data_IF_585688473268
#
_entry.id   IF_585688473268
#
_cell.length_a   1.000
_cell.length_b   1.000
_cell.length_c   1.000
_cell.angle_alpha   90.00
_cell.angle_beta   90.00
_cell.angle_gamma   90.00
#
_symmetry.space_group_name_H-M   'P 1'
#
loop_
_entity.id
_entity.type
_entity.pdbx_description
1 polymer ?
#
# COMPACT_ATOMS: atom_id res chain seq x y z
N UNK A 1 -20.49 18.49 20.79
CA UNK A 1 -20.68 19.82 19.92
C UNK A 1 -19.60 20.41 20.28
N UNK A 2 -19.43 21.53 19.65
CA UNK A 2 -18.44 22.51 19.90
C UNK A 2 -18.99 24.22 20.44
N UNK A 3 -18.06 23.87 21.94
CA UNK A 3 -18.52 25.41 22.68
C UNK A 3 -18.59 26.61 21.77
N UNK A 4 -19.54 27.28 22.13
CA UNK A 4 -19.61 28.74 21.07
C UNK A 4 -18.70 29.54 21.77
N UNK A 5 -18.60 29.91 23.28
CA UNK A 5 -17.34 30.54 23.71
C UNK A 5 -16.34 30.47 22.78
N UNK A 6 -15.79 29.26 23.11
CA UNK A 6 -14.69 28.82 22.46
C UNK A 6 -14.20 28.52 21.02
N UNK A 7 -15.41 28.83 20.39
CA UNK A 7 -15.19 29.31 18.54
C UNK A 7 -15.22 30.81 19.01
N UNK A 8 -15.43 31.45 19.68
CA UNK A 8 -15.53 32.98 19.74
C UNK A 8 -14.03 33.44 20.03
N UNK A 9 -13.54 32.43 21.18
CA UNK A 9 -11.97 32.81 21.22
C UNK A 9 -11.22 32.37 20.28
N UNK A 10 -11.32 31.25 19.59
CA UNK A 10 -10.90 30.73 18.21
C UNK A 10 -10.78 31.97 17.73
N UNK A 11 -11.77 32.49 16.67
CA UNK A 11 -12.06 33.91 15.70
C UNK A 11 -11.24 34.81 16.43
N UNK A 12 -11.25 35.26 17.79
CA UNK A 12 -10.42 36.70 17.96
C UNK A 12 -9.39 36.12 18.10
N UNK A 13 -8.58 34.98 17.99
CA UNK A 13 -7.14 35.15 18.24
C UNK A 13 -6.44 34.44 19.76
N UNK A 14 -7.55 34.50 20.44
CA UNK A 14 -7.12 34.30 21.92
C UNK A 14 -7.60 33.06 22.33
N UNK A 15 -7.33 32.01 22.11
CA UNK A 15 -7.68 30.61 22.37
C UNK A 15 -7.06 29.91 23.53
N UNK A 16 -8.15 30.24 24.45
CA UNK A 16 -7.55 29.53 25.89
C UNK A 16 -7.03 28.27 26.14
N UNK A 17 -6.34 27.76 26.65
CA UNK A 17 -6.17 26.43 26.97
C UNK A 17 -6.74 25.15 27.42
N UNK A 18 -7.99 25.85 28.26
CA UNK A 18 -9.24 25.35 27.79
C UNK A 18 -10.00 25.23 26.90
N UNK A 19 -10.30 26.11 25.99
CA UNK A 19 -10.67 26.11 24.65
C UNK A 19 -10.02 24.88 23.59
N UNK A 20 -8.75 25.07 23.49
CA UNK A 20 -7.52 24.24 22.73
C UNK A 20 -8.25 22.91 23.24
N UNK A 21 -7.92 22.36 24.64
CA UNK A 21 -8.41 20.81 25.33
C UNK A 21 -9.90 20.60 24.53
N UNK A 22 -10.92 21.58 24.96
CA UNK A 22 -11.86 21.30 24.61
C UNK A 22 -12.14 21.14 23.03
N UNK A 23 -11.78 21.45 22.00
CA UNK A 23 -11.41 21.12 20.54
C UNK A 23 -10.76 19.92 20.69
N UNK A 24 -9.76 19.52 21.07
CA UNK A 24 -9.24 17.98 21.19
C UNK A 24 -10.09 17.27 21.65
N UNK A 25 -11.04 17.23 22.24
CA UNK A 25 -11.47 16.06 22.78
C UNK A 25 -12.60 16.27 21.89
N UNK A 26 -13.23 17.21 21.64
CA UNK A 26 -14.45 17.48 21.01
C UNK A 26 -14.10 16.35 19.37
N UNK A 27 -12.56 16.89 18.43
CA UNK A 27 -12.80 16.06 17.69
C UNK A 27 -12.43 14.49 17.90
N UNK A 28 -11.78 14.39 19.10
CA UNK A 28 -11.41 12.87 19.69
C UNK A 28 -13.30 11.90 19.31
N UNK A 29 -13.65 12.53 19.94
CA UNK A 29 -14.97 12.48 19.82
C UNK A 29 -15.83 11.94 18.66
N UNK A 30 -15.74 12.97 17.79
CA UNK A 30 -15.96 12.72 16.63
C UNK A 30 -15.12 11.70 15.70
N UNK A 31 -13.66 11.47 15.71
CA UNK A 31 -13.32 10.52 15.15
C UNK A 31 -14.00 9.04 15.60
N UNK A 32 -14.20 8.95 16.92
CA UNK A 32 -14.39 8.38 17.54
C UNK A 32 -16.08 7.46 16.99
N UNK A 33 -16.89 8.50 16.81
CA UNK A 33 -18.11 8.31 16.58
C UNK A 33 -18.27 7.76 15.26
N UNK A 34 -17.51 8.85 14.47
CA UNK A 34 -17.49 8.15 12.97
C UNK A 34 -16.25 7.24 12.47
N UNK A 35 -15.68 6.75 13.32
CA UNK A 35 -14.42 5.46 12.63
C UNK A 35 -13.99 6.20 11.91
N UNK A 36 -13.29 7.83 11.30
CA UNK A 36 -12.58 7.93 10.79
C UNK A 36 -11.25 7.30 10.76
N UNK A 37 -10.56 7.36 9.47
CA UNK A 37 -9.18 6.08 9.12
C UNK A 37 -8.09 7.38 9.05
N UNK A 38 -7.32 6.66 9.93
CA UNK A 38 -6.09 7.19 10.37
C UNK A 38 -5.20 8.17 9.02
N UNK A 39 -4.95 7.38 8.07
CA UNK A 39 -4.58 7.68 6.45
C UNK A 39 -4.96 8.98 6.38
N UNK A 40 -6.19 10.28 6.99
CA UNK A 40 -6.40 11.35 6.85
C UNK A 40 -5.23 12.60 7.80
N UNK A 41 -4.26 11.76 8.40
CA UNK A 41 -2.96 12.51 8.68
C UNK A 41 -1.93 12.37 8.20
N UNK A 42 -1.53 10.71 8.04
CA UNK A 42 -0.42 10.35 7.60
C UNK A 42 -0.36 9.14 6.60
N UNK A 43 0.00 9.91 4.89
CA UNK A 43 -0.40 9.00 4.10
C UNK A 43 0.87 7.30 4.55
N UNK A 44 1.50 7.02 5.73
CA UNK A 44 2.08 5.96 5.80
C UNK A 44 1.52 4.56 6.25
N UNK A 45 1.81 3.16 5.17
CA UNK A 45 1.59 2.21 5.54
C UNK A 45 1.92 1.91 7.01
N UNK A 46 2.61 1.84 7.74
CA UNK A 46 3.46 1.79 9.30
C UNK A 46 2.18 1.94 10.27
N UNK A 47 0.78 2.55 9.64
CA UNK A 47 0.24 2.52 10.61
C UNK A 47 -0.78 1.22 11.69
N UNK A 48 0.30 0.64 11.99
CA UNK A 48 -0.23 -0.66 12.61
C UNK A 48 -1.23 -0.52 13.81
N UNK A 49 -1.84 0.30 14.30
CA UNK A 49 -2.42 0.60 15.63
C UNK A 49 -4.02 0.99 14.99
N UNK A 50 -4.87 0.47 14.67
CA UNK A 50 -6.61 0.74 14.55
C UNK A 50 -6.98 2.02 15.47
N UNK A 51 -6.61 2.20 16.39
CA UNK A 51 -6.89 3.26 17.77
C UNK A 51 -5.62 4.42 17.49
N UNK A 52 -6.56 5.67 17.24
CA UNK A 52 -5.85 7.17 17.49
C UNK A 52 -5.22 7.08 18.72
N UNK A 53 -4.43 7.72 18.40
CA UNK A 53 -3.11 7.66 19.52
C UNK A 53 -3.67 9.55 20.36
N UNK A 54 -3.35 10.00 21.10
CA UNK A 54 -3.33 11.71 21.55
C UNK A 54 -2.75 12.51 20.74
N UNK A 55 -1.76 12.43 20.55
CA UNK A 55 -0.85 13.19 19.17
C UNK A 55 -1.49 13.18 18.00
N UNK A 56 -1.70 12.12 17.16
CA UNK A 56 -2.61 12.01 16.07
C UNK A 56 -3.76 13.46 15.94
N UNK A 57 -4.39 12.58 17.63
CA UNK A 57 -5.71 13.89 17.57
C UNK A 57 -5.64 15.32 17.24
N UNK A 58 -3.98 15.50 18.19
CA UNK A 58 -3.66 17.12 17.98
C UNK A 58 -3.40 17.53 16.87
N UNK A 59 -2.68 16.38 15.67
CA UNK A 59 -2.15 16.71 14.58
C UNK A 59 -2.99 17.40 13.84
N UNK A 60 -4.41 16.44 13.83
CA UNK A 60 -5.54 16.00 12.79
C UNK A 60 -6.29 17.58 13.36
N UNK A 61 -6.19 18.01 14.67
CA UNK A 61 -6.77 19.62 14.97
C UNK A 61 -6.36 20.17 14.84
N UNK A 62 -4.79 20.32 14.64
CA UNK A 62 -3.41 21.48 13.93
C UNK A 62 -4.35 21.50 12.27
N UNK A 63 -4.05 20.55 11.98
CA UNK A 63 -4.19 20.67 10.04
C UNK A 63 -5.64 21.14 9.86
N UNK A 64 -6.10 20.57 11.09
CA UNK A 64 -7.87 21.47 10.50
C UNK A 64 -7.64 22.86 11.00
N UNK A 65 -7.24 23.33 11.58
CA UNK A 65 -6.79 25.01 12.12
C UNK A 65 -6.28 25.58 10.83
N UNK A 66 -5.23 25.03 10.41
CA UNK A 66 -4.25 25.17 9.51
C UNK A 66 -5.23 25.93 8.05
N UNK A 67 -5.81 24.68 8.11
CA UNK A 67 -6.77 24.71 6.65
C UNK A 67 -8.34 25.28 6.93
N UNK A 68 -8.54 25.46 7.39
CA UNK A 68 -9.78 26.43 7.74
C UNK A 68 -8.88 27.89 7.60
N UNK A 69 -8.34 28.22 8.34
CA UNK A 69 -7.47 29.63 8.12
C UNK A 69 -6.71 30.06 6.71
N UNK A 70 -6.35 29.09 6.58
CA UNK A 70 -5.53 29.37 5.25
C UNK A 70 -6.76 29.38 3.94
N UNK A 71 -7.75 28.71 4.10
CA UNK A 71 -8.94 28.64 3.16
C UNK A 71 -9.97 29.58 3.53
N UNK A 72 -9.68 30.69 4.55
CA UNK A 72 -10.54 31.60 5.32
C UNK A 72 -12.37 30.82 5.40
N UNK A 73 -12.57 30.21 6.13
CA UNK A 73 -13.31 29.10 6.52
C UNK A 73 -13.81 29.93 7.36
N UNK A 74 -12.84 30.97 8.79
CA UNK A 74 -13.74 31.24 9.66
C UNK A 74 -14.25 32.76 9.36
N UNK A 75 -13.69 33.64 8.67
CA UNK A 75 -14.24 34.89 8.39
C UNK A 75 -15.59 35.02 8.08
N UNK A 76 -16.26 34.20 7.91
CA UNK A 76 -17.90 34.14 7.77
C UNK A 76 -18.57 33.54 8.78
N UNK A 77 -18.00 32.90 9.91
CA UNK A 77 -18.40 32.74 10.99
C UNK A 77 -19.09 33.56 11.65
N UNK A 78 -18.80 34.47 12.42
CA UNK A 78 -19.36 36.08 12.76
C UNK A 78 -20.45 36.31 12.08
N UNK A 79 -20.90 36.02 11.10
CA UNK A 79 -22.14 36.37 9.87
C UNK A 79 -23.73 35.32 10.66
N UNK A 80 -23.25 34.04 11.09
CA UNK A 80 -24.09 33.27 11.57
C UNK A 80 -24.61 33.26 13.19
N UNK A 81 -25.78 33.03 13.24
CA UNK A 81 -26.54 33.16 13.95
C UNK A 81 -26.31 32.21 15.33
N UNK A 82 -25.80 32.75 16.29
CA UNK A 82 -25.21 31.94 17.42
C UNK A 82 -25.62 30.60 17.67
N UNK A 83 -27.22 30.57 17.53
CA UNK A 83 -27.66 29.20 17.82
C UNK A 83 -27.49 28.22 16.55
N UNK A 84 -27.13 28.53 15.59
CA UNK A 84 -26.66 27.86 14.83
C UNK A 84 -25.36 27.59 14.52
N UNK A 85 -23.96 28.29 15.21
CA UNK A 85 -22.26 28.56 14.88
C UNK A 85 -21.69 27.09 15.20
N UNK A 86 -22.06 26.48 16.74
CA UNK A 86 -21.96 25.26 16.43
C UNK A 86 -22.05 24.07 15.26
N UNK A 87 -23.12 24.33 15.10
CA UNK A 87 -23.29 23.16 13.91
C UNK A 87 -22.77 23.49 12.29
N UNK A 88 -22.25 24.72 12.28
CA UNK A 88 -21.65 25.43 11.13
C UNK A 88 -20.44 24.79 11.29
N UNK A 89 -19.97 24.98 12.44
CA UNK A 89 -18.25 25.10 12.65
C UNK A 89 -17.68 22.80 12.63
N UNK A 90 -19.42 22.38 13.21
CA UNK A 90 -18.94 21.49 12.68
C UNK A 90 -19.13 20.86 10.98
N UNK A 91 -19.65 21.88 10.18
CA UNK A 91 -19.66 21.64 9.13
C UNK A 91 -19.03 21.56 8.29
N UNK A 92 -18.14 23.04 8.60
CA UNK A 92 -16.25 23.03 8.51
C UNK A 92 -15.57 22.03 8.68
N UNK A 93 -15.24 21.39 9.77
CA UNK A 93 -14.90 19.88 10.09
C UNK A 93 -15.13 18.84 9.27
N UNK A 94 -16.20 18.57 8.58
CA UNK A 94 -16.54 17.46 8.27
C UNK A 94 -16.40 17.78 6.63
N UNK A 95 -16.39 19.01 5.92
CA UNK A 95 -15.73 19.44 4.97
C UNK A 95 -14.26 19.10 4.85
N UNK A 96 -13.42 19.39 5.83
CA UNK A 96 -12.03 19.41 5.97
C UNK A 96 -11.79 18.11 6.19
N UNK A 97 -12.01 16.91 6.41
CA UNK A 97 -11.97 15.53 6.80
C UNK A 97 -12.63 14.92 5.05
N UNK A 98 -13.84 14.92 4.64
CA UNK A 98 -13.86 14.87 3.30
C UNK A 98 -12.76 15.51 2.38
N UNK A 99 -12.21 16.45 2.37
CA UNK A 99 -11.13 16.74 1.53
C UNK A 99 -9.70 15.97 1.45
N UNK A 100 -9.53 15.55 2.60
CA UNK A 100 -8.14 14.76 3.53
C UNK A 100 -8.71 13.15 2.95
N UNK A 101 -9.59 12.80 3.38
CA UNK A 101 -9.91 11.47 2.70
C UNK A 101 -10.15 11.65 0.77
N UNK A 102 -10.36 12.29 0.36
CA UNK A 102 -10.31 12.61 -1.39
C UNK A 102 -8.55 12.33 -1.54
N UNK A 103 -8.23 12.97 -0.95
CA UNK A 103 -6.79 13.84 -1.17
C UNK A 103 -5.96 12.00 -0.49
N UNK A 104 -6.30 11.27 -0.18
CA UNK A 104 -6.08 10.33 -0.07
C UNK A 104 -6.26 9.20 -1.10
N UNK A 105 -7.95 9.11 -1.18
CA UNK A 105 -8.49 8.44 -2.00
C UNK A 105 -7.84 8.70 -3.65
N UNK A 106 -7.25 9.43 -3.79
CA UNK A 106 -6.49 10.09 -5.12
C UNK A 106 -5.11 9.73 -5.43
N UNK A 107 -4.36 8.98 -4.01
CA UNK A 107 -3.10 8.76 -4.18
C UNK A 107 -3.09 7.53 -4.55
N UNK A 108 -4.10 6.96 -4.27
CA UNK A 108 -3.81 5.33 -4.22
C UNK A 108 -5.12 4.78 -5.81
N UNK A 109 -4.66 4.56 -6.71
CA UNK A 109 -4.79 4.19 -7.91
C UNK A 109 -5.47 3.44 -8.10
N UNK A 110 -6.20 2.63 -8.92
CA UNK A 110 -7.22 1.36 -9.37
C UNK A 110 -6.64 0.36 -8.83
N UNK A 111 -7.11 -0.34 -7.58
CA UNK A 111 -7.04 -1.21 -7.13
C UNK A 111 -6.95 -2.73 -7.65
N UNK A 112 -6.28 -3.72 -7.73
CA UNK A 112 -7.14 -4.89 -8.28
C UNK A 112 -8.18 -5.52 -8.14
N UNK A 113 -8.24 -5.45 -6.40
CA UNK A 113 -9.76 -6.25 -6.21
C UNK A 113 -11.18 -5.11 -6.53
N UNK A 114 -10.78 -3.75 -6.49
CA UNK A 114 -11.69 -3.19 -7.65
C UNK A 114 -11.90 -2.98 -9.17
N UNK A 115 -11.16 -2.92 -9.81
CA UNK A 115 -11.31 -3.78 -11.09
C UNK A 115 -11.53 -5.20 -11.22
N UNK A 116 -11.30 -6.02 -10.13
CA UNK A 116 -12.50 -7.46 -10.74
C UNK A 116 -13.71 -7.15 -10.12
N UNK A 117 -14.33 -6.54 -9.43
CA UNK A 117 -15.75 -6.16 -9.04
C UNK A 117 -16.23 -5.61 -10.05
N UNK A 118 -15.83 -4.37 -10.93
CA UNK A 118 -16.04 -3.95 -11.66
C UNK A 118 -16.05 -4.51 -13.11
N UNK A 119 -15.42 -5.25 -13.36
CA UNK A 119 -14.81 -6.17 -14.85
C UNK A 119 -16.50 -6.88 -14.47
N UNK A 120 -16.47 -7.66 -13.45
CA UNK A 120 -16.99 -8.93 -13.11
C UNK A 120 -19.17 -8.10 -13.24
N UNK A 121 -18.98 -7.01 -13.00
CA UNK A 121 -20.05 -6.01 -12.65
C UNK A 121 -20.59 -5.79 -14.54
N UNK A 122 -19.94 -5.73 -14.77
CA UNK A 122 -20.13 -4.75 -16.18
C UNK A 122 -20.14 -5.83 -17.39
N UNK A 123 -19.26 -7.50 -16.93
CA UNK A 123 -19.79 -8.30 -17.76
C UNK A 123 -20.96 -9.26 -18.14
N UNK A 124 -21.49 -9.12 -16.37
CA UNK A 124 -22.90 -9.80 -16.18
C UNK A 124 -23.85 -8.16 -16.42
N UNK A 125 -23.90 -7.13 -17.11
CA UNK A 125 -24.67 -6.44 -17.36
C UNK A 125 -24.73 -6.26 -18.78
N UNK A 126 -23.70 -6.24 -19.26
CA UNK A 126 -23.57 -6.08 -21.04
C UNK A 126 -22.87 -6.65 -21.72
N UNK A 127 -22.47 -8.29 -21.43
CA UNK A 127 -22.07 -9.24 -22.21
C UNK A 127 -22.42 -10.75 -21.60
N UNK A 128 -22.15 -11.77 -22.48
CA UNK A 128 -22.70 -13.57 -22.38
C UNK A 128 -21.64 -13.88 -21.58
N UNK A 129 -21.94 -14.40 -20.60
CA UNK A 129 -21.28 -15.43 -19.42
C UNK A 129 -21.71 -16.57 -19.52
N UNK A 130 -20.69 -17.40 -20.11
CA UNK A 130 -20.83 -18.83 -19.97
C UNK A 130 -20.05 -19.61 -19.00
N UNK A 131 -20.34 -20.57 -18.31
CA UNK A 131 -19.74 -21.36 -17.74
C UNK A 131 -19.21 -23.02 -18.44
N UNK A 132 -18.08 -23.07 -19.15
CA UNK A 132 -17.58 -24.42 -19.78
C UNK A 132 -16.56 -24.80 -19.02
N UNK A 133 -16.81 -26.22 -18.86
CA UNK A 133 -15.76 -27.30 -18.38
C UNK A 133 -15.50 -26.26 -16.77
N UNK A 134 -16.06 -26.01 -16.24
CA UNK A 134 -16.10 -25.51 -14.62
C UNK A 134 -15.15 -24.16 -14.55
N UNK A 135 -15.30 -23.51 -15.94
CA UNK A 135 -14.40 -22.13 -16.22
C UNK A 135 -15.64 -21.02 -16.75
N UNK A 136 -15.61 -19.69 -16.18
CA UNK A 136 -16.36 -18.76 -16.65
C UNK A 136 -15.55 -18.07 -17.87
N UNK A 137 -16.28 -17.76 -19.25
CA UNK A 137 -15.92 -17.24 -20.44
C UNK A 137 -16.73 -16.36 -20.56
N UNK A 138 -16.22 -15.19 -20.92
CA UNK A 138 -17.57 -13.80 -21.50
C UNK A 138 -17.08 -13.53 -22.75
N UNK A 139 -17.90 -13.10 -24.02
CA UNK A 139 -18.44 -12.46 -25.06
C UNK A 139 -19.29 -12.10 -25.58
N UNK A 140 -19.26 -10.94 -26.59
CA UNK A 140 -20.35 -9.94 -27.22
C UNK A 140 -21.18 -10.69 -27.18
N UNK A 141 -21.13 -11.75 -28.29
CA UNK A 141 -22.18 -12.57 -28.88
C UNK A 141 -22.33 -14.12 -28.25
N UNK A 142 -23.09 -14.97 -28.53
CA UNK A 142 -23.84 -16.28 -28.07
C UNK A 142 -22.10 -16.75 -28.30
N UNK A 143 -21.68 -17.47 -28.07
CA UNK A 143 -20.65 -18.69 -28.16
C UNK A 143 -20.72 -20.40 -27.38
N UNK A 144 -20.55 -21.04 -27.72
CA UNK A 144 -20.12 -22.71 -27.50
C UNK A 144 -18.84 -23.04 -27.89
N UNK A 145 -18.75 -24.32 -27.02
CA UNK A 145 -17.47 -24.56 -26.71
C UNK A 145 -16.95 -24.98 -27.87
N UNK A 146 -17.12 -24.93 -29.22
CA UNK A 146 -16.41 -24.85 -30.56
C UNK A 146 -15.81 -23.62 -30.71
N UNK A 147 -16.40 -22.80 -30.30
CA UNK A 147 -16.03 -20.95 -30.46
C UNK A 147 -14.81 -20.60 -29.69
N UNK A 148 -13.66 -21.91 -28.80
CA UNK A 148 -13.00 -21.62 -27.91
C UNK A 148 -11.89 -22.09 -28.44
N UNK A 149 -10.85 -20.80 -29.05
CA UNK A 149 -9.26 -20.80 -29.42
C UNK A 149 -8.66 -21.03 -28.64
N UNK A 150 -7.97 -22.13 -29.26
CA UNK A 150 -6.72 -22.63 -27.98
C UNK A 150 -5.22 -21.59 -27.90
N UNK A 151 -5.77 -21.39 -26.70
CA UNK A 151 -4.54 -20.39 -25.92
C UNK A 151 -4.27 -19.20 -26.72
N UNK A 152 -4.65 -18.56 -27.40
CA UNK A 152 -4.12 -17.16 -28.14
C UNK A 152 -3.28 -16.34 -26.61
N UNK A 153 -1.94 -16.11 -26.78
CA UNK A 153 -1.71 -15.39 -25.85
C UNK A 153 -2.51 -14.04 -25.91
N UNK A 154 -3.44 -13.69 -25.12
CA UNK A 154 -4.13 -11.95 -24.53
C UNK A 154 -3.11 -11.21 -24.31
N UNK A 155 -2.15 -11.54 -23.75
CA UNK A 155 -0.90 -10.62 -23.26
C UNK A 155 -0.04 -10.28 -24.59
N UNK A 156 0.13 -10.88 -25.58
CA UNK A 156 0.62 -10.34 -27.00
C UNK A 156 -0.37 -9.31 -27.56
N UNK A 157 -2.01 -9.49 -27.65
CA UNK A 157 -2.20 -8.66 -28.38
C UNK A 157 -2.52 -7.17 -27.29
N UNK A 158 -2.51 -7.66 -25.92
CA UNK A 158 -2.58 -6.71 -25.27
C UNK A 158 -1.38 -5.15 -25.71
N UNK A 159 -0.15 -6.07 -25.86
CA UNK A 159 1.08 -5.08 -26.00
C UNK A 159 0.72 -3.97 -27.02
N UNK A 160 0.14 -4.34 -27.97
CA UNK A 160 0.07 -3.45 -28.64
C UNK A 160 -1.18 -2.24 -28.52
N UNK A 161 -2.31 -2.54 -27.82
CA UNK A 161 -3.25 -1.77 -27.48
C UNK A 161 -2.11 -0.24 -26.30
N UNK A 162 -2.93 1.03 -26.42
CA UNK A 162 -2.77 2.02 -26.18
C UNK A 162 -3.03 1.85 -24.65
N UNK A 163 -2.02 1.94 -23.84
CA UNK A 163 -2.56 1.75 -22.27
C UNK A 163 -3.68 3.22 -21.79
N UNK A 164 -4.75 3.14 -20.89
CA UNK A 164 -5.40 4.09 -20.56
C UNK A 164 -4.81 4.71 -19.99
N UNK A 165 -4.81 5.99 -19.12
CA UNK A 165 -3.99 7.00 -18.60
C UNK A 165 -4.92 6.89 -17.03
N UNK A 166 -4.67 6.75 -16.32
CA UNK A 166 -5.55 7.27 -15.23
C UNK A 166 -5.01 8.67 -14.38
N UNK A 167 -6.02 9.30 -14.41
CA UNK A 167 -5.66 11.10 -13.91
C UNK A 167 -5.82 11.13 -12.45
N UNK A 168 -5.58 12.18 -11.60
CA UNK A 168 -5.42 12.12 -10.33
C UNK A 168 -7.05 12.48 -10.16
N UNK A 169 -7.72 13.29 -11.20
CA UNK A 169 -8.78 13.67 -11.07
C UNK A 169 -10.25 12.81 -11.33
N UNK A 170 -9.87 11.55 -11.83
CA UNK A 170 -10.87 10.13 -12.08
C UNK A 170 -11.29 10.22 -10.80
N UNK A 171 -12.83 10.20 -10.75
CA UNK A 171 -13.67 10.07 -10.12
C UNK A 171 -14.65 8.56 -9.97
N UNK A 172 -14.35 7.99 -11.25
CA UNK A 172 -15.61 7.04 -11.69
C UNK A 172 -14.37 6.18 -12.07
N UNK A 173 -14.18 5.30 -11.94
CA UNK A 173 -13.49 3.96 -13.06
C UNK A 173 -14.25 3.04 -13.59
N UNK A 174 -15.11 2.92 -13.55
CA UNK A 174 -16.59 2.18 -14.12
C UNK A 174 -16.61 2.74 -15.54
N UNK A 175 -16.67 3.91 -16.31
CA UNK A 175 -16.47 3.74 -17.95
C UNK A 175 -15.18 4.07 -18.31
N UNK A 176 -14.17 4.40 -17.23
CA UNK A 176 -12.82 3.54 -17.81
C UNK A 176 -12.38 1.81 -17.92
N UNK A 177 -13.02 1.33 -16.96
CA UNK A 177 -13.00 -0.85 -17.36
C UNK A 177 -13.87 -0.63 -18.54
N UNK A 178 -15.23 -0.22 -18.69
CA UNK A 178 -16.48 -0.30 -19.45
C UNK A 178 -15.25 -0.53 -20.87
N UNK A 179 -14.80 0.77 -21.25
CA UNK A 179 -13.61 1.09 -22.09
C UNK A 179 -12.72 0.45 -22.43
N UNK A 180 -11.94 -0.24 -21.25
CA UNK A 180 -10.80 -1.27 -21.33
C UNK A 180 -11.07 -2.50 -21.85
N UNK A 181 -12.95 -2.81 -21.54
CA UNK A 181 -13.36 -4.34 -21.72
C UNK A 181 -13.93 -4.28 -23.43
N UNK A 182 -13.85 -2.88 -23.80
CA UNK A 182 -14.62 -2.87 -25.26
C UNK A 182 -13.33 -2.75 -26.15
N UNK A 183 -11.95 -2.19 -25.79
CA UNK A 183 -10.63 -2.23 -26.73
C UNK A 183 -10.16 -4.01 -26.74
N UNK A 184 -10.36 -4.67 -25.21
CA UNK A 184 -10.05 -6.15 -25.63
C UNK A 184 -10.74 -6.70 -26.28
N UNK A 185 -12.05 -6.56 -26.22
CA UNK A 185 -12.73 -7.12 -27.41
C UNK A 185 -13.03 -6.52 -28.40
N UNK A 186 -12.83 -5.87 -28.97
CA UNK A 186 -12.21 -5.08 -30.03
C UNK A 186 -11.20 -6.01 -30.82
N UNK A 187 -9.75 -6.04 -30.02
CA UNK A 187 -8.73 -6.90 -30.33
C UNK A 187 -8.71 -8.24 -30.57
N UNK A 188 -9.76 -8.73 -29.80
CA UNK A 188 -9.46 -10.73 -29.87
C UNK A 188 -11.24 -11.07 -30.11
N UNK A 189 -11.29 -11.82 -31.24
CA UNK A 189 -12.50 -12.31 -31.86
C UNK A 189 -12.85 -13.99 -31.76
N UNK A 190 -12.73 -14.09 -30.09
CA UNK A 190 -12.86 -15.31 -29.37
C UNK A 190 -13.17 -14.85 -28.19
N UNK A 191 -14.33 -15.54 -27.43
CA UNK A 191 -14.53 -15.84 -25.99
C UNK A 191 -13.45 -16.13 -25.12
N UNK A 192 -13.08 -15.03 -24.23
CA UNK A 192 -11.95 -15.01 -23.17
C UNK A 192 -12.74 -15.04 -21.51
N UNK A 193 -11.14 -15.94 -21.00
CA UNK A 193 -11.60 -16.75 -19.47
C UNK A 193 -11.69 -15.05 -19.03
N UNK A 194 -13.01 -15.22 -17.70
CA UNK A 194 -12.76 -14.10 -16.99
C UNK A 194 -11.34 -13.68 -15.79
N UNK A 195 -10.81 -14.37 -15.64
CA UNK A 195 -9.76 -14.18 -14.88
C UNK A 195 -8.68 -13.52 -15.80
N UNK A 196 -8.51 -13.80 -16.90
CA UNK A 196 -7.43 -12.86 -18.02
C UNK A 196 -8.13 -11.77 -18.26
N UNK A 197 -9.31 -11.86 -18.47
CA UNK A 197 -10.03 -10.60 -18.85
C UNK A 197 -9.51 -9.75 -17.98
N UNK A 198 -9.91 -9.74 -16.20
CA UNK A 198 -9.72 -9.40 -15.13
C UNK A 198 -8.32 -8.64 -15.46
N UNK A 199 -7.25 -9.77 -15.32
CA UNK A 199 -5.95 -9.31 -15.59
C UNK A 199 -5.21 -8.31 -16.90
N UNK A 200 -5.90 -9.01 -18.49
CA UNK A 200 -6.14 -7.82 -19.33
C UNK A 200 -6.13 -6.44 -19.03
N UNK A 201 -7.28 -6.27 -18.35
CA UNK A 201 -8.08 -4.77 -18.30
C UNK A 201 -7.06 -4.02 -17.15
N UNK A 202 -6.77 -4.60 -16.40
CA UNK A 202 -5.75 -4.29 -15.01
C UNK A 202 -4.25 -3.43 -15.57
N UNK A 203 -4.15 -4.25 -16.41
CA UNK A 203 -2.83 -4.44 -17.02
C UNK A 203 -2.75 -2.87 -18.27
N UNK A 204 -4.00 -3.42 -18.57
CA UNK A 204 -4.23 -1.57 -19.64
C UNK A 204 -3.89 -0.58 -18.73
N UNK A 205 -3.95 -0.47 -17.79
CA UNK A 205 -4.27 1.24 -17.09
C UNK A 205 -3.08 1.63 -16.75
N UNK A 206 -2.51 2.73 -17.30
CA UNK A 206 -1.15 3.34 -16.92
C UNK A 206 -1.53 3.81 -15.97
N UNK A 207 -1.33 3.19 -14.46
CA UNK A 207 -1.15 3.82 -12.76
C UNK A 207 0.11 4.24 -12.43
N UNK A 208 1.20 4.98 -13.61
CA UNK A 208 2.54 4.98 -13.17
C UNK A 208 2.80 6.35 -11.95
N UNK A 209 1.58 6.92 -11.96
CA UNK A 209 1.33 8.04 -11.03
C UNK A 209 1.07 7.98 -9.93
N UNK A 210 0.71 7.06 -9.72
CA UNK A 210 0.34 6.67 -7.91
C UNK A 210 1.17 5.18 -7.69
N UNK A 211 1.94 4.90 -7.75
CA UNK A 211 2.84 4.12 -7.88
C UNK A 211 4.02 5.38 -7.05
N UNK A 212 3.87 4.80 -5.67
CA UNK A 212 4.90 5.67 -4.82
C UNK A 212 5.93 4.34 -5.14
N UNK A 213 7.25 5.17 -5.08
CA UNK A 213 8.37 4.54 -5.21
C UNK A 213 8.53 3.41 -4.20
N UNK A 214 7.96 3.55 -2.91
CA UNK A 214 7.91 2.23 -2.23
C UNK A 214 7.06 1.38 -1.92
N UNK A 215 5.93 1.92 -3.01
CA UNK A 215 5.15 0.97 -3.51
C UNK A 215 5.53 -0.62 -4.76
N UNK A 216 6.85 -0.85 -4.21
CA UNK A 216 6.99 -1.92 -4.69
C UNK A 216 6.14 -3.44 -3.76
N UNK A 217 5.03 -3.34 -3.61
CA UNK A 217 4.67 -4.44 -3.44
C UNK A 217 4.20 -4.56 -4.77
N UNK A 218 4.93 -5.82 -5.12
CA UNK A 218 4.70 -6.49 -6.30
C UNK A 218 2.99 -7.16 -5.92
N UNK A 219 2.05 -6.92 -6.75
CA UNK A 219 1.19 -8.22 -6.25
C UNK A 219 1.34 -9.36 -6.35
N UNK A 220 1.06 -10.09 -4.72
CA UNK A 220 1.61 -11.36 -4.46
C UNK A 220 1.24 -12.27 -5.78
N UNK A 221 2.52 -12.26 -6.43
CA UNK A 221 3.42 -12.88 -7.46
C UNK A 221 3.75 -14.41 -6.79
N UNK A 222 3.13 -15.16 -6.03
CA UNK A 222 4.25 -16.53 -6.13
C UNK A 222 5.05 -17.34 -6.97
N UNK A 223 4.82 -16.80 -8.03
CA UNK A 223 5.34 -16.94 -9.31
C UNK A 223 6.44 -16.10 -10.13
N UNK A 224 7.31 -15.66 -9.43
CA UNK A 224 8.21 -14.68 -9.92
C UNK A 224 9.74 -14.64 -8.93
N UNK A 225 9.67 -15.44 -7.89
CA UNK A 225 10.72 -15.99 -7.46
C UNK A 225 11.47 -17.04 -7.86
N UNK A 226 11.58 -17.68 -9.02
CA UNK A 226 12.63 -18.56 -10.16
C UNK A 226 13.42 -17.80 -10.79
N UNK A 227 13.03 -16.49 -11.41
CA UNK A 227 13.98 -15.81 -12.15
C UNK A 227 15.28 -15.20 -11.82
N UNK A 228 14.98 -14.28 -10.68
CA UNK A 228 16.24 -13.62 -9.81
C UNK A 228 16.74 -14.11 -9.17
N UNK A 229 16.93 -15.21 -8.54
CA UNK A 229 18.11 -16.48 -8.11
C UNK A 229 19.23 -16.58 -8.31
N UNK A 230 19.26 -16.34 -9.86
CA UNK A 230 20.62 -16.92 -10.65
C UNK A 230 21.50 -15.91 -10.40
N UNK A 231 21.56 -14.38 -10.40
CA UNK A 231 22.34 -13.64 -10.65
C UNK A 231 22.93 -13.85 -9.51
N UNK A 232 22.94 -14.11 -7.74
CA UNK A 232 23.23 -14.18 -6.54
C UNK A 232 24.23 -15.54 -6.09
N UNK A 233 23.21 -16.73 -7.13
CA UNK A 233 23.80 -17.70 -6.05
C UNK A 233 25.43 -18.29 -6.08
N UNK A 234 25.92 -17.45 -7.07
CA UNK A 234 27.13 -18.22 -7.35
C UNK A 234 28.22 -16.96 -6.11
N UNK A 235 27.68 -15.90 -6.19
CA UNK A 235 27.95 -15.17 -4.94
C UNK A 235 27.76 -15.37 -3.16
N UNK A 236 26.70 -15.60 -3.17
CA UNK A 236 26.06 -16.28 -1.96
C UNK A 236 27.07 -17.46 -1.20
N UNK A 237 27.00 -18.91 -2.82
CA UNK A 237 27.83 -19.25 -2.29
C UNK A 237 29.16 -19.28 -1.57
N UNK A 238 29.86 -18.38 -2.61
CA UNK A 238 31.22 -17.92 -1.98
C UNK A 238 31.09 -17.55 -0.88
N UNK A 239 30.51 -16.56 -0.29
CA UNK A 239 30.01 -15.92 0.79
C UNK A 239 30.08 -17.27 2.00
N UNK A 240 29.00 -18.08 1.57
CA UNK A 240 28.44 -18.94 2.85
C UNK A 240 29.37 -20.34 2.82
N UNK A 241 29.94 -20.31 1.95
CA UNK A 241 31.29 -21.48 1.80
C UNK A 241 32.35 -21.21 2.72
N UNK A 242 32.28 -22.67 3.85
CA UNK A 242 33.93 -22.16 4.74
C UNK A 242 33.05 -21.94 6.49
N UNK A 243 31.61 -21.82 6.43
CA UNK A 243 30.88 -21.36 7.20
C UNK A 243 30.34 -23.01 8.03
N UNK A 244 30.55 -23.27 9.32
CA UNK A 244 30.46 -24.34 10.11
C UNK A 244 28.39 -24.31 10.52
N UNK A 245 27.42 -25.71 10.35
CA UNK A 245 26.14 -25.06 10.64
C UNK A 245 25.46 -24.48 12.01
N UNK A 246 26.42 -24.80 13.01
CA UNK A 246 26.68 -23.67 14.46
C UNK A 246 26.91 -22.11 14.17
N UNK A 247 27.93 -22.13 13.33
CA UNK A 247 28.29 -20.35 12.78
C UNK A 247 27.53 -19.84 11.90
N UNK A 248 26.39 -20.63 11.16
CA UNK A 248 25.22 -20.04 10.15
C UNK A 248 24.19 -20.01 10.92
N UNK A 249 24.14 -20.89 12.24
CA UNK A 249 22.50 -20.46 13.03
C UNK A 249 23.24 -19.05 13.60
N UNK A 250 24.14 -19.05 14.31
CA UNK A 250 24.70 -17.86 15.25
C UNK A 250 24.62 -16.60 14.30
N UNK A 251 24.91 -16.66 13.05
CA UNK A 251 24.87 -15.41 12.23
C UNK A 251 23.83 -14.71 11.68
N UNK A 252 22.80 -15.85 11.72
CA UNK A 252 20.82 -15.71 11.29
C UNK A 252 20.51 -15.00 12.36
N UNK A 253 21.12 -15.65 13.97
CA UNK A 253 20.32 -15.11 14.62
C UNK A 253 20.62 -13.89 15.01
N UNK A 254 21.93 -13.54 14.66
CA UNK A 254 22.50 -12.09 15.24
C UNK A 254 21.87 -10.73 14.33
N UNK A 255 22.08 -11.46 13.33
CA UNK A 255 21.14 -10.46 12.04
C UNK A 255 20.38 -10.32 11.46
N UNK A 256 19.45 -11.29 11.46
CA UNK A 256 18.02 -11.43 10.63
C UNK A 256 16.66 -11.83 11.52
N UNK A 257 17.03 -11.96 12.87
CA UNK A 257 15.76 -11.96 14.02
C UNK A 257 15.90 -11.18 14.52
N UNK A 258 14.46 -10.72 14.32
CA UNK A 258 13.49 -8.86 14.17
C UNK A 258 12.82 -9.20 15.91
N UNK A 259 12.76 -10.76 16.34
CA UNK A 259 11.85 -10.40 17.37
C UNK A 259 11.87 -10.19 18.80
N UNK A 260 13.41 -9.65 18.92
CA UNK A 260 13.24 -9.10 20.12
C UNK A 260 14.83 -8.39 20.30
N UNK A 261 15.16 -6.99 20.33
CA UNK A 261 16.31 -6.02 20.31
C UNK A 261 17.69 -7.17 21.69
N UNK A 262 17.79 -8.52 21.33
CA UNK A 262 18.63 -9.24 21.82
C UNK A 262 20.22 -8.14 21.71
N UNK A 263 20.47 -8.78 23.48
CA UNK A 263 21.97 -7.71 23.23
C UNK A 263 23.15 -8.81 22.81
N UNK A 264 24.20 -8.27 22.07
CA UNK A 264 25.46 -9.45 21.73
C UNK A 264 25.76 -10.30 22.92
N UNK A 265 25.25 -9.98 24.32
CA UNK A 265 26.15 -10.25 25.83
C UNK A 265 25.03 -11.48 25.33
N UNK A 266 23.72 -11.71 25.62
CA UNK A 266 22.70 -12.53 25.55
C UNK A 266 22.93 -13.88 24.51
N UNK A 267 22.89 -13.17 22.98
CA UNK A 267 23.90 -14.00 22.00
C UNK A 267 24.42 -15.35 22.49
N UNK A 268 25.43 -14.28 23.04
CA UNK A 268 26.76 -14.90 23.34
C UNK A 268 26.72 -16.06 24.47
N UNK A 269 26.14 -15.59 25.55
CA UNK A 269 25.70 -16.70 26.43
C UNK A 269 24.79 -18.01 26.30
N UNK A 270 23.79 -17.70 24.83
CA UNK A 270 22.77 -18.38 24.30
C UNK A 270 23.51 -19.78 23.56
N UNK A 271 24.67 -19.01 22.65
CA UNK A 271 25.87 -19.93 21.98
C UNK A 271 26.91 -20.15 23.24
N UNK A 272 27.26 -20.38 23.92
CA UNK A 272 28.25 -20.65 25.28
C UNK A 272 29.78 -19.90 24.55
N UNK A 273 29.54 -18.83 23.60
CA UNK A 273 30.76 -18.53 23.21
C UNK A 273 31.07 -17.08 23.58
N UNK A 274 32.19 -16.63 23.62
CA UNK A 274 32.63 -15.62 24.04
C UNK A 274 32.43 -14.33 23.19
N UNK A 275 32.18 -13.33 24.14
CA UNK A 275 31.34 -12.17 23.06
C UNK A 275 32.24 -11.07 22.12
N UNK A 276 33.55 -11.60 22.41
CA UNK A 276 34.52 -11.01 21.59
C UNK A 276 34.58 -12.01 20.40
N UNK A 277 34.74 -13.12 20.62
CA UNK A 277 35.12 -14.47 19.39
C UNK A 277 33.47 -14.18 18.32
N UNK A 278 32.26 -13.93 19.08
CA UNK A 278 31.03 -13.24 18.60
C UNK A 278 31.14 -12.52 17.67
N UNK A 279 31.21 -11.22 17.89
CA UNK A 279 31.31 -10.35 17.70
C UNK A 279 33.10 -10.23 16.16
N UNK A 280 33.77 -10.87 16.76
CA UNK A 280 34.92 -10.63 15.50
C UNK A 280 34.38 -12.12 14.52
N UNK A 281 33.41 -12.82 14.84
CA UNK A 281 33.08 -13.72 13.89
C UNK A 281 31.63 -12.72 12.67
N UNK A 282 30.85 -12.00 13.11
CA UNK A 282 29.99 -11.38 12.86
C UNK A 282 31.06 -10.31 11.77
N UNK A 283 31.69 -9.58 12.41
CA UNK A 283 32.86 -8.70 11.45
C UNK A 283 32.81 -9.25 10.57
N UNK A 284 33.79 -10.38 10.80
CA UNK A 284 34.72 -11.29 9.57
C UNK A 284 33.08 -11.49 8.64
N UNK A 285 32.29 -12.00 8.60
CA UNK A 285 31.36 -12.08 7.96
C UNK A 285 30.59 -11.09 7.26
N UNK A 286 30.54 -9.38 8.22
CA UNK A 286 30.31 -8.45 7.07
C UNK A 286 30.83 -8.00 6.26
N UNK A 287 32.31 -8.09 6.57
CA UNK A 287 33.65 -7.89 5.87
C UNK A 287 33.42 -8.72 4.52
N UNK A 288 33.08 -9.91 4.46
CA UNK A 288 33.08 -11.26 3.20
C UNK A 288 31.82 -10.89 2.61
N UNK A 289 30.61 -9.95 3.04
CA UNK A 289 29.65 -9.17 2.33
C UNK A 289 30.37 -8.28 1.14
N UNK A 290 30.51 -7.11 2.02
CA UNK A 290 30.95 -5.85 1.49
C UNK A 290 32.28 -6.39 0.17
N UNK A 291 33.60 -7.88 0.77
CA UNK A 291 34.13 -7.40 -0.20
C UNK A 291 33.70 -8.20 -1.80
N UNK A 292 32.77 -8.91 -1.48
CA UNK A 292 31.64 -9.94 -2.34
C UNK A 292 30.81 -9.42 -3.45
N UNK A 293 29.93 -8.11 -2.62
CA UNK A 293 29.20 -7.43 -3.53
C UNK A 293 28.66 -6.15 -3.17
N UNK A 294 28.51 -5.22 -4.46
CA UNK A 294 28.36 -3.69 -4.09
C UNK A 294 26.72 -3.86 -4.98
N UNK A 295 25.79 -2.99 -4.05
CA UNK A 295 24.58 -3.32 -4.54
C UNK A 295 24.46 -1.82 -5.85
N UNK A 296 23.71 -2.53 -6.89
CA UNK A 296 23.81 -1.51 -8.03
C UNK A 296 22.62 -0.58 -7.65
N UNK A 297 22.10 -0.77 -6.71
CA UNK A 297 20.54 -0.26 -6.08
C UNK A 297 20.02 -0.59 -4.76
N UNK A 298 19.16 -0.03 -4.11
CA UNK A 298 19.23 -0.62 -2.49
C UNK A 298 17.74 -1.38 -2.89
N UNK A 299 17.11 -1.87 -4.05
CA UNK A 299 16.27 -3.15 -4.09
C UNK A 299 17.04 -4.00 -4.59
N UNK A 300 17.93 -3.82 -5.32
CA UNK A 300 19.02 -5.23 -5.57
C UNK A 300 19.77 -5.50 -3.97
N UNK A 301 20.28 -4.84 -3.30
CA UNK A 301 21.14 -4.79 -2.21
C UNK A 301 19.56 -5.96 -0.79
N UNK A 302 18.33 -4.77 -0.83
CA UNK A 302 17.61 -6.26 -0.01
C UNK A 302 17.27 -7.18 -0.83
N UNK A 303 17.47 -8.10 -2.10
CA UNK A 303 17.01 -9.05 -2.59
C UNK A 303 18.06 -9.82 -2.06
N UNK A 304 19.79 -9.41 -2.16
CA UNK A 304 20.88 -9.86 -1.81
C UNK A 304 20.66 -10.39 -0.53
N UNK A 305 20.30 -9.34 0.62
CA UNK A 305 20.19 -9.37 1.93
C UNK A 305 19.23 -10.83 2.24
N UNK A 306 18.40 -10.82 1.80
CA UNK A 306 16.88 -11.83 1.57
C UNK A 306 17.28 -13.29 1.57
N UNK A 307 18.06 -13.20 0.13
CA UNK A 307 18.67 -15.03 -0.27
C UNK A 307 19.90 -15.08 0.54
N UNK A 308 20.86 -14.28 0.91
CA UNK A 308 21.44 -14.52 1.99
C UNK A 308 20.78 -15.39 3.35
N UNK A 309 19.89 -14.46 3.97
CA UNK A 309 19.18 -15.16 5.23
C UNK A 309 18.86 -16.49 4.67
N UNK A 310 18.00 -16.48 3.22
CA UNK A 310 17.37 -17.82 3.12
C UNK A 310 18.73 -18.64 3.03
N UNK A 311 19.52 -18.52 2.51
CA UNK A 311 20.99 -19.38 2.17
C UNK A 311 21.48 -19.71 3.73
N UNK A 312 21.61 -18.96 4.50
CA UNK A 312 22.17 -19.19 6.01
C UNK A 312 21.29 -20.12 6.88
N UNK A 313 19.64 -19.86 6.21
CA UNK A 313 18.77 -20.47 7.05
C UNK A 313 18.81 -22.37 6.50
N UNK A 314 18.85 -22.44 5.27
CA UNK A 314 19.43 -23.71 4.49
C UNK A 314 20.52 -24.53 5.29
N UNK A 315 21.54 -23.88 5.35
CA UNK A 315 22.61 -24.39 5.97
C UNK A 315 22.57 -24.51 7.92
N UNK A 316 21.84 -23.52 8.28
CA UNK A 316 21.14 -24.05 9.46
C UNK A 316 20.60 -25.31 10.35
N UNK A 317 20.04 -25.42 8.91
CA UNK A 317 19.10 -26.66 9.22
C UNK A 317 20.04 -28.09 9.47
#
# INVERSE_FOLDING_TARGET
MFNIDYIHELISGQLSIAGYKHFINTISHFVRKYNWPKSIIVSDKNNTTKYWSTEEIKELTHQFFEWSLSKGKFDNLNKIPESYLSYYFVQILISFIANRIKEEQQKEGLSFDKCRELVVLICKEDYIVNTIDSNQYVYKDSFSKEDLKPFEDVSDVLKYLSKIPIKDSTKHYRPLVKLAIEDVFSSIESPILLNKLIEAVYNLFDQKKFISPESNEEPSNEFNLEISNKKFDKIIQNIVSGLTQDEARMISHCLFNNEKEQSLAEIADFYSVPKSTLHHKIDAFKKKIARNYTPDNESDGIIFIQNISKALDKLSK
#
